data_IF_061811027985
#
_entry.id   IF_061811027985
#
_cell.length_a   1.000
_cell.length_b   1.000
_cell.length_c   1.000
_cell.angle_alpha   90.00
_cell.angle_beta   90.00
_cell.angle_gamma   90.00
#
_symmetry.space_group_name_H-M   'P 1'
#
loop_
_entity.id
_entity.type
_entity.pdbx_description
1 polymer ?
#
# COMPACT_ATOMS: atom_id res chain seq x y z
N UNK A 1 -29.66 57.89 15.59
CA UNK A 1 -28.45 57.34 14.84
C UNK A 1 -28.63 58.75 13.56
N UNK A 2 -28.23 59.46 12.73
CA UNK A 2 -28.34 60.30 12.03
C UNK A 2 -27.04 59.38 11.01
N UNK A 3 -27.87 58.86 9.69
CA UNK A 3 -27.41 58.41 8.20
C UNK A 3 -26.23 58.89 7.56
N UNK A 4 -25.03 59.23 7.45
CA UNK A 4 -24.11 59.64 6.84
C UNK A 4 -24.33 59.24 5.07
N UNK A 5 -24.10 60.20 4.56
CA UNK A 5 -25.10 59.77 2.85
C UNK A 5 -23.27 59.58 2.63
N UNK A 6 -22.88 58.21 1.77
CA UNK A 6 -21.48 57.71 1.13
C UNK A 6 -21.30 56.51 1.21
N UNK A 7 -21.76 55.98 1.47
CA UNK A 7 -21.38 54.59 1.17
C UNK A 7 -22.70 53.81 0.04
N UNK A 8 -22.38 54.06 -1.54
CA UNK A 8 -22.79 53.54 -2.09
C UNK A 8 -22.40 51.78 -2.07
N UNK A 9 -23.28 50.90 -1.09
CA UNK A 9 -23.35 49.61 -1.00
C UNK A 9 -24.32 49.51 -2.56
N UNK A 10 -23.27 49.34 -3.30
CA UNK A 10 -24.03 48.60 -4.95
C UNK A 10 -24.73 47.06 -4.28
N UNK A 11 -26.40 47.33 -4.58
CA UNK A 11 -26.81 46.04 -5.22
C UNK A 11 -26.42 45.21 -5.50
N UNK A 12 -26.25 43.99 -5.29
CA UNK A 12 -26.34 42.53 -5.74
C UNK A 12 -26.22 42.37 -6.81
N UNK A 13 -27.30 43.26 -7.55
CA UNK A 13 -27.82 42.56 -8.85
C UNK A 13 -27.32 43.84 -9.66
N UNK A 14 -25.92 45.30 -9.36
CA UNK A 14 -24.96 45.55 -10.08
C UNK A 14 -24.04 44.84 -9.80
N UNK A 15 -23.59 43.38 -9.29
CA UNK A 15 -22.49 43.14 -9.30
C UNK A 15 -22.28 41.66 -10.49
N UNK A 16 -23.35 41.34 -11.23
CA UNK A 16 -23.27 40.06 -12.59
C UNK A 16 -23.32 41.47 -13.76
N UNK A 17 -22.33 41.45 -14.56
CA UNK A 17 -21.58 42.46 -15.07
C UNK A 17 -22.65 41.14 -16.33
N UNK A 18 -23.72 41.89 -16.70
CA UNK A 18 -24.73 41.35 -17.96
C UNK A 18 -24.23 41.97 -19.65
N UNK A 19 -23.24 43.19 -18.77
CA UNK A 19 -22.88 43.81 -19.86
C UNK A 19 -21.64 43.75 -19.85
N UNK A 20 -20.86 43.99 -20.93
CA UNK A 20 -19.25 44.57 -21.35
C UNK A 20 -18.41 46.05 -20.13
N UNK A 21 -18.11 45.81 -19.10
CA UNK A 21 -17.43 46.74 -18.32
C UNK A 21 -15.92 47.83 -19.03
N UNK A 22 -15.51 47.23 -20.35
CA UNK A 22 -14.75 47.93 -20.83
C UNK A 22 -13.54 48.50 -20.63
N UNK A 23 -13.17 46.99 -18.97
CA UNK A 23 -12.34 47.29 -18.14
C UNK A 23 -10.83 46.96 -19.00
N UNK A 24 -10.05 48.33 -18.10
CA UNK A 24 -8.36 48.31 -19.19
C UNK A 24 -7.34 47.75 -18.21
N UNK A 25 -6.49 46.62 -18.12
CA UNK A 25 -5.38 45.36 -17.63
C UNK A 25 -4.68 46.65 -17.22
N UNK A 26 -4.52 47.98 -17.83
CA UNK A 26 -3.29 49.12 -17.57
C UNK A 26 -3.63 50.15 -16.12
N UNK A 27 -5.21 50.00 -16.10
CA UNK A 27 -5.55 50.75 -14.80
C UNK A 27 -5.39 50.06 -13.91
N UNK A 28 -5.08 50.72 -12.82
CA UNK A 28 -4.90 50.08 -10.93
C UNK A 28 -6.30 49.89 -10.85
N UNK A 29 -7.15 50.48 -11.20
CA UNK A 29 -8.89 50.84 -10.37
C UNK A 29 -9.37 49.65 -10.89
N UNK A 30 -9.28 49.37 -12.37
CA UNK A 30 -10.00 48.17 -13.28
C UNK A 30 -8.88 46.54 -12.97
N UNK A 31 -8.02 46.70 -12.82
CA UNK A 31 -7.83 45.42 -11.66
C UNK A 31 -7.97 44.80 -10.53
N UNK A 32 -8.74 46.22 -9.96
CA UNK A 32 -9.32 45.90 -7.86
C UNK A 32 -10.75 44.92 -9.11
N UNK A 33 -11.08 45.98 -9.36
CA UNK A 33 -12.63 45.46 -10.17
C UNK A 33 -12.69 43.75 -10.53
N UNK A 34 -11.46 43.74 -11.62
CA UNK A 34 -11.21 42.54 -12.32
C UNK A 34 -11.19 41.36 -11.39
N UNK A 35 -10.32 41.56 -10.46
CA UNK A 35 -10.12 40.66 -9.49
C UNK A 35 -11.49 40.48 -8.37
N UNK A 36 -11.65 41.27 -8.28
CA UNK A 36 -13.15 41.04 -7.26
C UNK A 36 -14.61 40.18 -7.87
N UNK A 37 -14.56 40.56 -9.50
CA UNK A 37 -15.27 39.89 -10.58
C UNK A 37 -14.68 38.34 -10.13
N UNK A 38 -13.68 37.98 -10.47
CA UNK A 38 -13.26 36.70 -10.53
C UNK A 38 -13.30 35.82 -9.68
N UNK A 39 -13.54 36.40 -8.46
CA UNK A 39 -13.64 35.89 -7.17
C UNK A 39 -14.96 35.89 -6.75
N UNK A 40 -15.87 36.44 -7.35
CA UNK A 40 -17.52 36.27 -7.30
C UNK A 40 -17.61 35.10 -8.09
N UNK A 41 -17.10 35.17 -9.63
CA UNK A 41 -17.56 34.32 -10.49
C UNK A 41 -17.23 32.97 -9.88
N UNK A 42 -16.23 32.78 -9.47
CA UNK A 42 -15.33 31.35 -8.65
C UNK A 42 -16.49 31.13 -7.80
N UNK A 43 -16.76 31.94 -6.54
CA UNK A 43 -17.67 31.71 -5.73
C UNK A 43 -19.18 31.42 -5.95
N UNK A 44 -19.36 31.80 -7.26
CA UNK A 44 -20.89 31.68 -7.53
C UNK A 44 -20.98 30.69 -8.01
N UNK A 45 -20.32 29.77 -8.53
CA UNK A 45 -19.92 28.54 -9.69
C UNK A 45 -19.70 27.73 -8.60
N UNK A 46 -18.75 27.74 -7.32
CA UNK A 46 -18.69 26.89 -6.47
C UNK A 46 -20.05 27.12 -5.26
N UNK A 47 -20.60 27.70 -5.50
CA UNK A 47 -22.12 27.48 -4.49
C UNK A 47 -23.30 26.95 -5.22
N UNK A 48 -23.43 27.31 -6.69
CA UNK A 48 -23.94 27.15 -7.65
C UNK A 48 -24.18 25.25 -7.92
N UNK A 49 -22.84 25.13 -8.42
CA UNK A 49 -22.20 24.05 -9.03
C UNK A 49 -22.30 23.01 -7.95
N UNK A 50 -23.34 22.13 -8.05
CA UNK A 50 -23.68 20.55 -7.16
C UNK A 50 -21.59 19.82 -7.34
N UNK A 51 -20.84 20.16 -6.14
CA UNK A 51 -19.66 19.31 -6.57
C UNK A 51 -20.22 18.08 -6.72
N UNK A 52 -20.47 17.04 -8.26
CA UNK A 52 -21.47 15.89 -8.66
C UNK A 52 -20.72 15.17 -7.40
N UNK A 53 -21.61 14.55 -6.25
CA UNK A 53 -21.10 13.69 -5.69
C UNK A 53 -21.54 12.33 -5.64
N UNK A 54 -20.04 11.71 -6.31
CA UNK A 54 -20.43 10.23 -6.54
C UNK A 54 -19.60 9.17 -5.36
N UNK A 55 -20.70 8.76 -4.92
CA UNK A 55 -20.47 8.23 -3.80
C UNK A 55 -20.70 6.84 -3.77
N UNK A 56 -20.90 6.16 -5.27
CA UNK A 56 -20.24 5.00 -5.88
C UNK A 56 -18.87 4.67 -5.93
N UNK A 57 -18.07 6.08 -6.78
CA UNK A 57 -16.81 6.04 -6.39
C UNK A 57 -15.93 6.03 -5.31
N UNK A 58 -16.99 6.83 -4.10
CA UNK A 58 -16.41 7.44 -3.29
C UNK A 58 -16.05 5.82 -2.39
N UNK A 59 -16.45 5.06 -2.33
CA UNK A 59 -16.69 3.52 -1.49
C UNK A 59 -16.60 2.11 -2.53
N UNK A 60 -16.09 2.66 -3.74
CA UNK A 60 -15.89 1.40 -4.22
C UNK A 60 -14.32 0.66 -3.96
N UNK A 61 -13.83 1.87 -3.10
CA UNK A 61 -12.12 1.59 -2.91
C UNK A 61 -12.73 0.16 -1.55
N UNK A 62 -11.24 -0.08 -2.21
CA UNK A 62 -11.32 -1.68 -1.09
C UNK A 62 -9.46 -2.07 -0.52
N UNK A 63 -9.59 -2.49 0.67
CA UNK A 63 -8.13 -2.81 0.78
C UNK A 63 -7.38 -4.00 -0.40
N UNK A 64 -6.49 -3.92 -0.54
CA UNK A 64 -5.53 -4.56 -1.58
C UNK A 64 -4.92 -5.71 -0.47
N UNK A 65 -4.48 -6.77 -1.21
CA UNK A 65 -4.05 -7.99 -0.42
C UNK A 65 -2.75 -7.52 0.38
N UNK A 66 -1.81 -7.13 0.01
CA UNK A 66 -0.52 -6.53 0.91
C UNK A 66 -0.25 -5.21 1.25
N UNK A 67 -1.54 -4.53 1.34
CA UNK A 67 -1.53 -2.87 1.78
C UNK A 67 -2.07 -2.94 3.06
N UNK A 68 -1.51 -1.94 3.91
CA UNK A 68 -1.30 -1.88 5.23
C UNK A 68 -2.71 -1.07 5.66
N UNK A 69 -3.43 -1.86 6.83
CA UNK A 69 -4.59 -1.06 6.98
C UNK A 69 -4.55 0.34 6.93
N UNK A 70 -3.73 0.81 7.49
CA UNK A 70 -3.44 2.68 7.79
C UNK A 70 -3.35 2.74 6.27
N UNK A 71 -2.56 2.47 5.10
CA UNK A 71 -2.97 2.99 4.02
C UNK A 71 -3.89 2.70 3.14
N UNK A 72 -4.71 2.24 3.69
CA UNK A 72 -5.87 1.74 3.36
C UNK A 72 -7.06 2.77 3.71
N UNK A 73 -6.86 2.89 4.92
CA UNK A 73 -7.75 4.00 5.92
C UNK A 73 -7.46 5.50 5.03
N UNK A 74 -6.10 5.83 4.57
CA UNK A 74 -5.98 6.93 4.23
C UNK A 74 -6.49 6.77 2.84
N UNK A 75 -6.19 6.17 1.82
CA UNK A 75 -6.93 6.22 0.53
C UNK A 75 -8.67 6.44 0.66
N UNK A 76 -9.23 4.99 1.76
CA UNK A 76 -10.37 5.35 1.61
C UNK A 76 -11.31 7.05 2.81
N UNK A 77 -10.46 7.92 3.38
CA UNK A 77 -10.47 9.09 3.44
C UNK A 77 -10.54 10.28 2.14
N UNK A 78 -9.17 10.20 1.59
CA UNK A 78 -9.25 11.24 0.44
C UNK A 78 -10.07 10.03 -0.74
N UNK A 79 -10.54 9.30 -1.30
CA UNK A 79 -11.36 9.00 -2.18
C UNK A 79 -12.78 9.69 -1.66
N UNK A 80 -13.20 9.61 -0.09
CA UNK A 80 -14.21 10.07 0.47
C UNK A 80 -14.41 11.94 0.06
N UNK A 81 -13.43 12.71 0.26
CA UNK A 81 -13.04 14.05 0.39
C UNK A 81 -12.85 14.17 -1.23
N UNK A 82 -12.37 13.16 -1.90
CA UNK A 82 -12.32 13.92 -3.59
C UNK A 82 -13.78 13.42 -4.48
N UNK A 83 -14.31 12.39 -4.24
CA UNK A 83 -15.17 11.89 -4.78
C UNK A 83 -16.84 11.93 -4.59
N UNK A 84 -16.78 12.32 -2.16
CA UNK A 84 -18.02 12.74 -2.06
C UNK A 84 -18.38 14.70 -1.93
N UNK A 85 -16.93 14.79 -1.75
CA UNK A 85 -16.86 16.31 -0.96
C UNK A 85 -17.16 16.18 0.43
N UNK A 86 -17.33 15.05 1.40
CA UNK A 86 -17.43 15.02 2.48
C UNK A 86 -16.06 15.07 3.54
N UNK A 87 -16.19 15.75 4.11
CA UNK A 87 -14.91 16.38 4.82
C UNK A 87 -14.97 15.23 6.02
N UNK A 88 -13.71 14.23 5.70
CA UNK A 88 -13.70 13.19 6.96
C UNK A 88 -13.48 13.04 7.90
N UNK A 89 -13.52 14.21 8.45
CA UNK A 89 -13.93 14.68 10.13
C UNK A 89 -14.89 14.66 10.52
N UNK A 90 -15.84 14.82 9.76
CA UNK A 90 -17.40 15.09 9.82
C UNK A 90 -17.94 13.71 10.53
N UNK A 91 -18.78 14.06 11.69
CA UNK A 91 -19.51 12.97 12.12
C UNK A 91 -20.02 11.62 11.21
N UNK A 92 -21.24 12.25 10.65
CA UNK A 92 -21.54 11.53 9.20
C UNK A 92 -20.23 10.71 8.39
N UNK A 93 -19.71 11.54 8.19
CA UNK A 93 -18.07 10.57 7.28
C UNK A 93 -17.55 9.63 8.31
N UNK A 94 -17.25 9.88 9.36
CA UNK A 94 -16.54 9.18 9.96
C UNK A 94 -17.22 7.81 10.20
N UNK A 95 -18.73 7.93 10.30
CA UNK A 95 -19.45 6.81 10.72
C UNK A 95 -19.99 5.93 9.25
N UNK A 96 -19.53 6.31 8.10
CA UNK A 96 -19.63 5.79 6.95
C UNK A 96 -17.97 5.26 6.61
N UNK A 97 -16.85 5.97 7.16
CA UNK A 97 -15.66 5.44 7.04
C UNK A 97 -15.73 4.33 7.49
N UNK A 98 -16.10 4.32 9.18
CA UNK A 98 -16.02 3.10 9.86
C UNK A 98 -16.61 2.01 9.28
N UNK A 99 -18.08 2.10 8.69
CA UNK A 99 -18.55 0.86 8.10
C UNK A 99 -17.73 0.81 7.11
N UNK A 100 -17.30 1.34 6.11
CA UNK A 100 -16.52 1.12 4.88
C UNK A 100 -14.69 0.32 5.27
N UNK A 101 -14.27 0.80 6.16
CA UNK A 101 -13.52 0.45 6.76
C UNK A 101 -13.58 -0.95 7.11
N UNK A 102 -14.35 -1.80 7.98
CA UNK A 102 -14.89 -2.97 8.42
C UNK A 102 -14.95 -3.74 6.90
N UNK A 103 -16.27 -3.65 6.09
CA UNK A 103 -16.84 -4.25 5.26
C UNK A 103 -15.97 -4.40 3.78
N UNK A 104 -14.91 -3.12 3.48
CA UNK A 104 -14.08 -3.38 2.68
C UNK A 104 -12.34 -3.60 2.52
N UNK A 105 -12.19 -3.67 3.91
CA UNK A 105 -11.01 -4.43 4.05
C UNK A 105 -10.76 -5.66 3.84
N UNK A 106 -9.61 -6.48 3.56
CA UNK A 106 -9.14 -7.53 3.22
C UNK A 106 -9.86 -8.82 3.98
N UNK A 107 -10.18 -10.23 3.68
CA UNK A 107 -11.16 -10.69 3.72
C UNK A 107 -10.93 -11.30 5.27
N UNK A 108 -9.48 -11.57 5.95
CA UNK A 108 -9.08 -12.14 7.31
C UNK A 108 -9.26 -10.87 8.36
N UNK A 109 -8.98 -9.89 7.54
CA UNK A 109 -9.25 -8.61 8.43
C UNK A 109 -10.37 -8.30 8.21
N UNK A 110 -11.68 -8.30 7.46
CA UNK A 110 -13.12 -8.22 7.67
C UNK A 110 -13.61 -9.21 8.89
N UNK A 111 -13.09 -10.27 8.87
CA UNK A 111 -13.43 -11.36 9.22
C UNK A 111 -13.45 -11.14 10.86
N UNK A 112 -12.14 -10.70 10.83
CA UNK A 112 -11.69 -10.29 12.35
C UNK A 112 -12.24 -9.13 12.93
N UNK A 113 -12.31 -7.71 12.86
CA UNK A 113 -13.27 -6.54 12.58
C UNK A 113 -14.87 -7.02 13.09
N UNK A 114 -15.28 -8.00 11.88
CA UNK A 114 -17.11 -7.80 12.22
C UNK A 114 -17.19 -9.25 13.46
N UNK A 115 -16.20 -9.41 13.85
CA UNK A 115 -16.47 -10.48 15.38
C UNK A 115 -16.66 -9.97 16.82
N UNK A 116 -15.52 -8.22 16.45
CA UNK A 116 -15.61 -7.04 17.22
C UNK A 116 -17.00 -7.19 18.07
N UNK A 117 -17.56 -7.38 19.00
CA UNK A 117 -18.66 -7.18 19.73
C UNK A 117 -18.96 -5.42 19.71
N UNK A 118 -20.08 -4.92 19.61
CA UNK A 118 -20.25 -3.43 19.56
C UNK A 118 -19.27 -2.80 18.24
N UNK A 119 -18.11 -3.10 17.58
CA UNK A 119 -17.57 -2.59 16.48
C UNK A 119 -18.69 -1.32 16.10
N UNK A 120 -19.74 -1.11 15.88
CA UNK A 120 -20.07 0.26 15.08
C UNK A 120 -19.65 1.31 16.50
N UNK A 121 -19.34 1.04 17.43
CA UNK A 121 -19.50 1.76 18.73
C UNK A 121 -18.39 2.51 19.12
N UNK A 122 -16.89 1.42 18.72
CA UNK A 122 -15.77 1.31 18.77
C UNK A 122 -15.11 3.07 17.97
N UNK A 123 -13.67 3.09 18.64
CA UNK A 123 -13.76 4.48 17.69
C UNK A 123 -12.43 4.05 16.47
N UNK A 124 -12.40 4.52 15.45
CA UNK A 124 -12.05 4.29 14.15
C UNK A 124 -10.52 3.76 14.46
N UNK A 125 -9.75 4.27 15.44
CA UNK A 125 -8.33 4.12 16.07
C UNK A 125 -8.06 2.63 16.64
N UNK A 126 -9.21 1.97 17.04
CA UNK A 126 -9.37 0.96 17.62
C UNK A 126 -9.63 -0.14 16.69
N UNK A 127 -10.51 -0.13 16.05
CA UNK A 127 -11.01 -0.95 14.71
C UNK A 127 -9.31 -1.02 13.89
N UNK A 128 -8.74 0.28 13.73
CA UNK A 128 -7.30 0.11 12.98
C UNK A 128 -6.62 -0.70 13.73
N UNK A 129 -6.27 -0.58 15.10
CA UNK A 129 -5.23 -1.44 15.82
C UNK A 129 -5.75 -2.40 15.50
N UNK A 130 -6.66 -3.06 15.73
CA UNK A 130 -7.26 -4.80 15.55
C UNK A 130 -6.68 -5.15 13.78
N UNK A 131 -7.44 -4.23 12.51
CA UNK A 131 -6.53 -4.45 11.59
C UNK A 131 -5.26 -4.84 11.29
N UNK A 132 -4.24 -3.72 12.41
CA UNK A 132 -3.10 -3.72 11.64
C UNK A 132 -2.59 -5.10 12.75
N UNK A 133 -3.10 -5.51 13.85
CA UNK A 133 -2.41 -7.14 14.55
C UNK A 133 -2.45 -8.13 13.58
N UNK A 134 -3.65 -8.34 12.61
CA UNK A 134 -4.07 -9.36 11.98
C UNK A 134 -3.07 -9.04 10.92
N UNK A 135 -3.09 -8.17 10.27
CA UNK A 135 -2.11 -7.57 8.80
C UNK A 135 -0.87 -8.40 9.19
N UNK A 136 -0.16 -7.50 10.77
CA UNK A 136 1.47 -8.37 10.96
C UNK A 136 1.51 -9.82 11.67
N UNK A 137 0.15 -10.45 11.78
CA UNK A 137 0.71 -11.81 12.35
C UNK A 137 0.42 -12.44 11.05
N UNK A 138 -0.10 -12.22 10.15
CA UNK A 138 -0.28 -12.72 8.73
C UNK A 138 0.91 -12.64 7.83
N UNK A 139 1.52 -11.46 7.85
CA UNK A 139 3.02 -11.32 7.78
C UNK A 139 4.05 -12.33 8.14
N UNK A 140 3.70 -12.45 9.65
CA UNK A 140 4.85 -13.09 10.39
C UNK A 140 4.55 -14.88 10.17
N UNK A 141 3.72 -15.15 10.05
CA UNK A 141 3.12 -16.52 9.41
C UNK A 141 3.87 -16.94 8.27
N UNK A 142 3.76 -15.99 7.41
CA UNK A 142 4.20 -15.94 6.10
C UNK A 142 5.94 -16.03 5.68
N UNK A 143 6.09 -15.03 6.58
CA UNK A 143 7.76 -15.49 7.06
C UNK A 143 8.09 -16.79 7.83
N UNK A 144 7.87 -17.30 8.69
CA UNK A 144 8.00 -18.73 9.31
C UNK A 144 7.62 -19.44 8.42
N UNK A 145 6.50 -19.54 7.44
CA UNK A 145 6.66 -20.56 6.39
C UNK A 145 7.96 -20.62 5.31
N UNK A 146 8.42 -19.48 4.99
CA UNK A 146 9.43 -19.23 4.48
C UNK A 146 10.46 -19.99 5.05
N UNK A 147 10.88 -19.63 6.17
CA UNK A 147 11.99 -20.03 7.06
C UNK A 147 11.68 -21.66 7.03
N UNK A 148 10.96 -22.35 6.87
CA UNK A 148 10.47 -23.54 7.65
C UNK A 148 10.61 -24.20 6.35
N UNK A 149 10.24 -23.64 5.56
CA UNK A 149 10.68 -24.67 3.72
C UNK A 149 12.27 -24.17 3.93
N UNK A 150 13.16 -23.32 3.94
CA UNK A 150 14.43 -23.16 3.55
C UNK A 150 14.99 -24.72 4.99
N UNK A 151 14.79 -24.56 5.60
CA UNK A 151 15.14 -25.58 6.56
C UNK A 151 15.28 -26.80 6.39
N UNK A 152 13.82 -27.06 5.92
CA UNK A 152 13.38 -28.30 5.13
C UNK A 152 14.17 -28.92 4.01
N UNK A 153 14.80 -27.89 3.22
CA UNK A 153 15.54 -27.95 1.77
C UNK A 153 16.96 -28.21 2.34
N UNK A 154 17.70 -27.38 3.34
CA UNK A 154 18.67 -27.93 4.01
C UNK A 154 19.17 -28.82 4.39
N UNK A 155 18.02 -29.69 5.58
CA UNK A 155 17.97 -30.93 5.83
C UNK A 155 17.91 -32.04 4.37
N UNK A 156 17.32 -31.72 3.68
CA UNK A 156 16.91 -32.63 2.53
C UNK A 156 18.88 -32.45 1.90
N UNK A 157 19.41 -31.62 1.42
CA UNK A 157 20.47 -30.99 0.89
C UNK A 157 21.34 -32.06 2.21
N UNK A 158 21.54 -31.46 3.26
CA UNK A 158 22.48 -32.32 4.47
C UNK A 158 22.67 -34.08 4.32
N UNK A 159 21.11 -34.20 4.76
CA UNK A 159 20.77 -36.06 4.31
C UNK A 159 21.04 -36.69 3.20
N UNK A 160 21.18 -36.07 2.20
CA UNK A 160 22.02 -36.43 0.64
C UNK A 160 23.28 -36.98 0.89
N UNK A 161 24.00 -35.57 1.63
CA UNK A 161 25.50 -35.78 1.41
C UNK A 161 25.87 -36.77 2.33
N UNK A 162 24.91 -37.04 3.71
CA UNK A 162 25.33 -38.28 4.52
C UNK A 162 25.07 -39.40 3.79
N UNK A 163 24.36 -39.74 3.22
CA UNK A 163 23.90 -40.63 2.43
C UNK A 163 24.89 -41.45 1.43
N UNK A 164 25.35 -40.10 0.23
CA UNK A 164 26.64 -40.59 -0.12
C UNK A 164 27.79 -41.01 0.38
N UNK A 165 28.28 -40.45 1.27
CA UNK A 165 29.26 -40.72 1.91
C UNK A 165 29.60 -42.20 2.91
N UNK A 166 28.84 -43.00 2.90
CA UNK A 166 28.58 -44.25 3.74
C UNK A 166 28.86 -45.02 2.82
N UNK A 167 28.74 -45.41 1.24
CA UNK A 167 28.86 -46.05 0.23
C UNK A 167 30.63 -46.53 0.06
N UNK A 168 31.35 -46.11 0.59
CA UNK A 168 32.65 -46.51 0.39
C UNK A 168 33.37 -46.92 1.59
N UNK A 169 32.67 -47.91 2.49
CA UNK A 169 33.93 -48.45 3.75
C UNK A 169 33.09 -50.09 3.76
N UNK A 170 32.76 -51.06 3.20
CA UNK A 170 33.01 -51.96 2.61
C UNK A 170 33.51 -52.95 1.91
N UNK A 171 34.70 -53.26 1.68
CA UNK A 171 35.82 -54.03 0.68
C UNK A 171 37.21 -53.74 0.57
N UNK A 172 37.37 -54.50 2.01
CA UNK A 172 38.65 -54.80 2.52
C UNK A 172 38.87 -55.82 3.21
N UNK A 173 38.10 -57.04 3.36
CA UNK A 173 38.12 -58.05 3.75
C UNK A 173 38.48 -59.31 3.00
N UNK A 174 39.64 -59.70 2.65
CA UNK A 174 39.70 -60.65 1.17
C UNK A 174 40.91 -61.04 1.34
N UNK A 175 41.57 -61.61 2.27
CA UNK A 175 42.84 -62.93 2.05
C UNK A 175 44.28 -62.84 1.41
N UNK A 176 45.33 -62.65 1.84
CA UNK A 176 46.74 -62.80 1.15
C UNK A 176 46.53 -64.20 0.64
N UNK A 177 46.48 -64.06 -0.67
CA UNK A 177 47.95 -65.64 -1.10
C UNK A 177 48.93 -65.11 -1.95
N UNK A 178 49.79 -65.13 -1.11
CA UNK A 178 51.36 -64.73 -1.77
C UNK A 178 51.60 -66.13 -2.60
N UNK A 179 52.10 -65.79 -3.61
CA UNK A 179 53.75 -66.72 -4.47
C UNK A 179 54.29 -65.81 -5.28
N UNK A 180 56.05 -66.66 -5.11
CA UNK A 180 57.19 -65.63 -5.19
C UNK A 180 57.74 -66.39 -6.75
N UNK A 181 58.55 -64.86 -6.62
CA UNK A 181 59.27 -64.95 -8.08
C UNK A 181 58.92 -64.23 -9.47
N UNK A 182 59.83 -63.54 -10.18
CA UNK A 182 61.42 -63.04 -10.18
C UNK A 182 61.45 -61.86 -10.95
N UNK A 183 62.33 -60.99 -9.95
CA UNK A 183 62.77 -60.44 -10.99
C UNK A 183 63.44 -59.99 -12.38
N UNK A 184 63.00 -58.71 -12.63
CA UNK A 184 64.00 -57.68 -14.05
C UNK A 184 63.76 -56.10 -14.20
N UNK A 185 64.80 -55.63 -13.57
CA UNK A 185 65.27 -54.24 -13.74
C UNK A 185 64.78 -53.44 -14.56
N UNK A 186 64.87 -52.03 -14.38
CA UNK A 186 64.83 -51.35 -15.46
C UNK A 186 63.82 -50.20 -15.99
N UNK A 187 64.21 -48.68 -14.52
CA UNK A 187 64.04 -47.31 -15.31
C UNK A 187 63.10 -46.72 -15.88
N UNK A 188 62.57 -45.64 -14.88
CA UNK A 188 62.11 -44.35 -15.55
C UNK A 188 60.39 -44.13 -16.29
N UNK A 189 60.34 -43.56 -14.91
CA UNK A 189 58.57 -42.56 -15.09
C UNK A 189 58.91 -41.36 -15.71
N UNK A 190 57.92 -40.22 -15.78
CA UNK A 190 56.72 -40.88 -16.46
C UNK A 190 56.31 -39.13 -17.64
N UNK A 191 55.36 -39.60 -18.89
CA UNK A 191 54.87 -38.20 -19.36
C UNK A 191 53.58 -38.71 -19.77
N UNK A 192 52.53 -38.01 -19.46
CA UNK A 192 51.80 -36.83 -20.07
C UNK A 192 50.73 -36.24 -19.11
N UNK A 193 51.52 -34.86 -18.66
CA UNK A 193 50.41 -33.79 -18.43
C UNK A 193 50.17 -33.05 -19.62
N UNK A 194 49.27 -32.68 -20.61
CA UNK A 194 48.67 -31.26 -20.86
C UNK A 194 47.17 -31.50 -21.13
N UNK A 195 46.16 -30.77 -20.42
CA UNK A 195 46.76 -29.16 -20.29
C UNK A 195 46.25 -28.54 -21.71
N UNK A 196 44.97 -27.70 -21.64
CA UNK A 196 44.73 -26.28 -22.90
C UNK A 196 43.61 -27.33 -24.36
N UNK A 197 42.49 -27.04 -23.75
CA UNK A 197 42.05 -25.46 -24.31
C UNK A 197 40.77 -24.64 -23.67
#
# INVERSE_FOLDING_TARGET
MRYLPGEEVTPAEQKFLNTDPRWESMNAHDRGSMRDFREMVILGIKGVAPRSQNFVKAFEVRQEKDEAPSAFLQRLKEATRKYSGMNPDDPVAQGLLKVQFVTKSWPDIQKKLQKIDGWSEKQMEELLCEAQKEYVKEEDEKQKQKANMMVAAIDEITKRRLRSGDSSKDKDRGGHKRRPGKEATGGMLPLWKSGVF
#
